data_IF_271060966169
#
_entry.id   IF_271060966169
#
_cell.length_a   1.000
_cell.length_b   1.000
_cell.length_c   1.000
_cell.angle_alpha   90.00
_cell.angle_beta   90.00
_cell.angle_gamma   90.00
#
_symmetry.space_group_name_H-M   'P 1'
#
loop_
_entity.id
_entity.type
_entity.pdbx_description
1 polymer ?
#
# COMPACT_ATOMS: atom_id res chain seq x y z
N UNK A 1 -7.45 -0.60 -8.89
CA UNK A 1 -6.92 -0.11 -7.23
C UNK A 1 -5.98 0.83 -6.44
N UNK A 2 -5.13 0.89 -7.97
CA UNK A 2 -4.36 2.77 -7.86
C UNK A 2 -5.74 3.23 -8.07
N UNK A 3 -6.30 3.77 -8.47
CA UNK A 3 -7.00 5.04 -8.41
C UNK A 3 -7.73 5.60 -6.85
N UNK A 4 -8.32 4.15 -5.68
CA UNK A 4 -8.12 4.62 -4.37
C UNK A 4 -7.17 4.61 -3.75
N UNK A 5 -5.94 4.46 -4.09
CA UNK A 5 -4.80 4.17 -3.19
C UNK A 5 -4.15 5.63 -3.70
N UNK A 6 -4.28 6.39 -5.43
CA UNK A 6 -4.18 7.61 -5.44
C UNK A 6 -4.97 9.26 -4.67
N UNK A 7 -5.97 8.03 -3.79
CA UNK A 7 -7.41 9.21 -2.61
C UNK A 7 -8.33 9.21 -3.54
N UNK A 8 -8.51 8.82 -4.96
CA UNK A 8 -9.76 8.89 -5.09
C UNK A 8 -11.24 7.83 -4.32
N UNK A 9 -12.04 8.59 -4.39
CA UNK A 9 -13.56 7.67 -3.83
C UNK A 9 -14.49 7.54 -4.50
N UNK A 10 -14.89 6.30 -4.74
CA UNK A 10 -15.52 5.30 -6.06
C UNK A 10 -16.42 4.65 -5.57
N UNK A 11 -17.35 4.40 -5.97
CA UNK A 11 -18.30 3.32 -5.79
C UNK A 11 -18.07 2.10 -6.56
N UNK A 12 -18.87 1.12 -5.70
CA UNK A 12 -18.56 -0.17 -6.65
C UNK A 12 -18.86 -0.70 -8.01
N UNK A 13 -19.81 0.80 -8.28
CA UNK A 13 -20.02 0.57 -10.35
C UNK A 13 -18.84 0.99 -10.42
N UNK A 14 -18.41 2.35 -9.79
CA UNK A 14 -17.69 2.89 -10.44
C UNK A 14 -15.63 2.39 -10.55
N UNK A 15 -15.99 1.74 -9.73
CA UNK A 15 -14.52 0.47 -9.88
C UNK A 15 -14.91 -0.80 -10.60
N UNK A 16 -15.86 -1.37 -10.62
CA UNK A 16 -16.09 -2.11 -11.73
C UNK A 16 -16.29 -1.80 -12.92
N UNK A 17 -15.78 -0.34 -13.63
CA UNK A 17 -16.10 -0.35 -14.92
C UNK A 17 -15.11 0.10 -15.47
N UNK A 18 -14.12 0.27 -14.39
CA UNK A 18 -12.46 0.71 -14.03
C UNK A 18 -11.64 -0.42 -14.76
N UNK A 19 -12.66 -2.18 -14.22
CA UNK A 19 -11.40 -3.14 -14.51
C UNK A 19 -11.97 -4.06 -15.07
N UNK A 20 -13.75 -3.64 -15.94
CA UNK A 20 -14.36 -4.53 -16.27
C UNK A 20 -14.95 -5.41 -15.93
N UNK A 21 -15.58 -5.33 -14.77
CA UNK A 21 -15.94 -6.37 -13.73
C UNK A 21 -17.50 -6.15 -13.60
N UNK A 22 -18.76 -7.12 -13.18
CA UNK A 22 -19.48 -6.80 -12.50
C UNK A 22 -19.95 -5.90 -10.74
N UNK A 23 -20.93 -5.14 -11.12
CA UNK A 23 -21.13 -4.33 -9.89
C UNK A 23 -21.06 -5.16 -8.80
N UNK A 24 -21.63 -6.22 -8.75
CA UNK A 24 -21.91 -8.07 -7.80
C UNK A 24 -20.65 -8.04 -7.33
N UNK A 25 -19.39 -8.59 -8.51
CA UNK A 25 -18.17 -9.13 -8.49
C UNK A 25 -17.53 -8.12 -7.38
N UNK A 26 -17.25 -6.85 -8.20
CA UNK A 26 -16.81 -5.95 -7.52
C UNK A 26 -16.58 -5.22 -5.71
N UNK A 27 -18.59 -5.40 -5.91
CA UNK A 27 -18.93 -5.51 -4.11
C UNK A 27 -18.10 -6.65 -3.38
N UNK A 28 -18.04 -7.85 -4.32
CA UNK A 28 -17.14 -9.10 -2.81
C UNK A 28 -16.04 -8.71 -2.95
N UNK A 29 -15.20 -8.14 -3.83
CA UNK A 29 -13.76 -8.00 -3.81
C UNK A 29 -13.52 -7.14 -3.04
N UNK A 30 -14.39 -5.61 -2.78
CA UNK A 30 -13.80 -4.51 -2.05
C UNK A 30 -14.18 -4.49 -0.49
N UNK A 31 -15.12 -5.52 0.11
CA UNK A 31 -15.64 -6.49 1.35
C UNK A 31 -14.47 -6.94 1.60
N UNK A 32 -13.99 -7.75 0.61
CA UNK A 32 -12.59 -8.62 0.82
C UNK A 32 -11.62 -7.69 1.27
N UNK A 33 -11.18 -6.53 1.08
CA UNK A 33 -10.03 -5.63 0.32
C UNK A 33 -10.32 -5.16 1.94
N UNK A 34 -11.34 -4.16 2.17
CA UNK A 34 -12.06 -3.77 3.47
C UNK A 34 -10.93 -4.99 4.49
N UNK A 35 -11.76 -6.10 4.82
CA UNK A 35 -11.16 -7.09 5.81
C UNK A 35 -9.75 -7.02 5.18
N UNK A 36 -9.11 -6.78 5.09
CA UNK A 36 -7.89 -6.82 4.81
C UNK A 36 -7.27 -5.41 5.17
N UNK A 37 -7.94 -4.85 5.64
CA UNK A 37 -7.88 -3.00 6.46
C UNK A 37 -7.36 -2.34 4.95
N UNK A 38 -7.47 -2.43 4.00
CA UNK A 38 -6.57 -1.74 2.98
C UNK A 38 -7.98 -0.37 2.45
N UNK A 39 -8.84 -0.50 2.16
CA UNK A 39 -9.86 0.36 2.09
C UNK A 39 -10.97 -0.19 2.89
N UNK A 40 -11.83 1.45 3.31
CA UNK A 40 -12.97 1.34 4.35
C UNK A 40 -14.10 2.33 3.24
N UNK A 41 -15.04 2.49 4.07
CA UNK A 41 -16.38 2.97 3.51
C UNK A 41 -15.94 4.87 3.59
N UNK A 42 -16.36 5.04 2.24
CA UNK A 42 -16.07 7.28 3.05
C UNK A 42 -17.40 7.42 3.63
N UNK A 43 -17.51 8.45 4.50
CA UNK A 43 -18.61 9.57 4.37
C UNK A 43 -19.92 9.43 3.30
N UNK A 44 -21.09 9.18 3.78
CA UNK A 44 -21.70 9.24 3.36
C UNK A 44 -22.38 10.42 2.33
N UNK A 45 -22.70 10.58 0.94
CA UNK A 45 -22.85 11.40 -0.22
C UNK A 45 -24.33 11.97 0.05
N UNK A 46 -25.01 11.87 1.13
CA UNK A 46 -26.31 12.21 1.56
C UNK A 46 -27.23 11.85 0.22
N UNK A 47 -26.91 11.40 -0.94
CA UNK A 47 -27.71 11.19 -2.24
C UNK A 47 -28.16 9.93 -2.10
N UNK A 48 -28.61 9.42 -0.94
CA UNK A 48 -28.88 8.08 -0.42
C UNK A 48 -28.29 6.75 -2.18
N UNK A 49 -27.26 6.55 -2.43
CA UNK A 49 -26.40 5.75 -2.98
C UNK A 49 -25.36 4.70 -2.00
N UNK A 50 -25.36 4.40 -2.55
CA UNK A 50 -24.07 3.30 -2.15
C UNK A 50 -22.96 4.40 -1.79
N UNK A 51 -22.73 3.76 -0.54
CA UNK A 51 -21.35 4.60 0.83
C UNK A 51 -20.58 4.47 -0.23
N UNK A 52 -19.94 5.02 -0.59
CA UNK A 52 -18.69 4.64 -1.98
C UNK A 52 -17.27 4.82 -0.70
N UNK A 53 -16.68 3.88 -1.58
CA UNK A 53 -15.37 3.63 -1.00
C UNK A 53 -14.15 4.58 -0.78
N UNK A 54 -13.16 4.26 -0.35
CA UNK A 54 -11.55 5.09 -0.22
C UNK A 54 -10.65 4.35 0.39
N UNK A 55 -9.37 4.31 0.40
CA UNK A 55 -7.78 3.61 0.85
C UNK A 55 -8.38 4.17 2.15
N UNK A 56 -7.79 3.36 3.43
CA UNK A 56 -7.69 3.34 4.81
C UNK A 56 -6.55 4.64 5.16
N UNK A 57 -6.15 4.97 4.11
CA UNK A 57 -4.43 6.10 3.74
C UNK A 57 -3.89 5.69 2.65
N UNK A 58 -2.90 6.76 2.35
CA UNK A 58 -1.74 5.88 1.28
C UNK A 58 -0.60 5.27 1.82
N UNK A 59 -1.61 3.93 2.41
CA UNK A 59 -0.26 3.09 2.86
C UNK A 59 -1.33 1.58 2.74
N UNK A 60 -0.83 0.82 2.07
CA UNK A 60 -0.84 -0.72 2.41
C UNK A 60 -0.11 -1.27 3.34
N UNK A 61 -0.60 -1.95 4.04
CA UNK A 61 0.23 -2.87 4.93
C UNK A 61 -0.25 -4.52 5.12
N UNK A 62 0.71 -5.50 4.68
CA UNK A 62 0.06 -6.79 4.25
C UNK A 62 1.21 -7.43 5.15
N UNK A 63 0.03 -8.16 6.58
CA UNK A 63 1.30 -9.40 7.14
C UNK A 63 1.15 -10.35 6.43
N UNK A 64 2.14 -11.10 6.92
CA UNK A 64 2.08 -12.90 6.73
C UNK A 64 0.61 -13.15 6.95
N UNK A 65 -0.04 -14.18 6.44
CA UNK A 65 -1.28 -14.21 6.47
C UNK A 65 -1.33 -16.22 6.86
N UNK A 66 -1.54 -16.35 7.91
CA UNK A 66 -1.89 -18.39 8.09
C UNK A 66 -2.51 -19.13 7.43
N UNK A 67 -3.34 -18.79 6.27
CA UNK A 67 -4.06 -19.56 5.59
C UNK A 67 -3.33 -19.66 3.95
N UNK A 68 -3.75 -20.45 3.50
CA UNK A 68 -2.93 -20.97 2.00
C UNK A 68 -3.26 -19.88 1.17
N UNK A 69 -4.92 -19.45 0.49
CA UNK A 69 -5.21 -18.62 -0.44
C UNK A 69 -5.21 -17.23 -0.06
N UNK A 70 -5.46 -17.05 1.23
CA UNK A 70 -4.95 -15.53 1.75
C UNK A 70 -3.23 -15.08 1.53
N UNK A 71 -2.54 -16.40 1.62
CA UNK A 71 -1.20 -16.08 1.46
C UNK A 71 -0.71 -16.00 0.01
N UNK A 72 -1.46 -16.96 -1.18
CA UNK A 72 -1.36 -16.37 -2.38
C UNK A 72 -1.69 -15.22 -2.92
N UNK A 73 -2.57 -14.66 -2.23
CA UNK A 73 -3.28 -13.65 -2.85
C UNK A 73 -2.69 -12.43 -2.65
N UNK A 74 -1.75 -12.39 -1.08
CA UNK A 74 -0.93 -11.36 -0.28
C UNK A 74 0.38 -11.11 -1.02
N UNK A 75 1.06 -12.62 -1.68
CA UNK A 75 1.65 -12.50 -2.62
C UNK A 75 1.55 -12.11 -3.80
N UNK A 76 0.64 -12.40 -4.58
CA UNK A 76 0.29 -11.75 -5.83
C UNK A 76 0.34 -10.03 -5.47
N UNK A 77 -0.31 -9.36 -4.62
CA UNK A 77 -0.15 -8.13 -4.46
C UNK A 77 0.72 -7.68 -4.06
N UNK A 78 1.88 -8.26 -2.81
CA UNK A 78 2.90 -7.92 -2.79
C UNK A 78 4.16 -7.97 -3.94
N UNK A 79 3.84 -8.57 -4.88
CA UNK A 79 4.57 -8.79 -6.59
C UNK A 79 4.00 -7.37 -7.42
N UNK A 80 3.01 -6.89 -7.22
CA UNK A 80 2.39 -5.74 -7.96
C UNK A 80 2.66 -4.75 -7.76
N UNK A 81 2.80 -4.41 -6.21
CA UNK A 81 3.56 -3.03 -5.38
C UNK A 81 4.56 -3.18 -5.84
N UNK A 82 5.40 -4.15 -5.67
CA UNK A 82 6.72 -4.01 -6.55
C UNK A 82 7.21 -4.09 -7.48
N UNK A 83 6.57 -4.05 -8.70
CA UNK A 83 6.70 -4.07 -9.91
C UNK A 83 6.40 -2.30 -10.49
N UNK A 84 5.02 -2.30 -9.70
CA UNK A 84 4.31 -1.17 -9.64
C UNK A 84 5.98 0.06 -9.48
N UNK A 85 6.37 0.05 -8.37
CA UNK A 85 7.37 0.77 -7.90
C UNK A 85 8.96 0.81 -8.89
N UNK A 86 9.20 -0.27 -9.25
CA UNK A 86 9.94 -0.43 -10.38
C UNK A 86 9.37 0.16 -11.57
N UNK A 87 8.41 0.42 -12.22
CA UNK A 87 7.76 1.18 -13.31
C UNK A 87 7.99 2.87 -12.97
N UNK A 88 7.31 3.18 -11.58
CA UNK A 88 7.43 4.44 -11.01
C UNK A 88 9.13 5.25 -11.64
N UNK A 89 9.94 4.66 -11.28
CA UNK A 89 11.99 4.61 -11.34
C UNK A 89 11.41 5.07 -12.95
N UNK A 90 11.06 3.94 -13.53
CA UNK A 90 11.36 3.94 -15.29
C UNK A 90 10.53 4.99 -15.40
N UNK A 91 9.87 5.86 -15.45
CA UNK A 91 8.56 6.75 -15.68
C UNK A 91 9.54 8.26 -15.56
N UNK A 92 10.61 8.05 -13.53
CA UNK A 92 11.11 9.43 -13.80
C UNK A 92 11.69 10.03 -15.15
N UNK A 93 11.99 11.28 -15.53
CA UNK A 93 12.83 11.55 -16.89
C UNK A 93 14.36 11.85 -16.14
N UNK A 94 15.13 11.65 -16.90
CA UNK A 94 16.14 11.82 -17.04
C UNK A 94 16.76 13.42 -16.24
N UNK A 95 16.30 13.77 -16.34
CA UNK A 95 16.15 15.64 -16.36
C UNK A 95 15.44 15.73 -15.23
N UNK A 96 14.69 15.09 -14.48
CA UNK A 96 13.70 15.73 -13.73
C UNK A 96 14.35 16.34 -12.02
N UNK A 97 14.16 17.18 -11.90
CA UNK A 97 14.99 18.07 -10.82
C UNK A 97 14.50 17.26 -9.55
N UNK A 98 14.05 16.36 -9.26
CA UNK A 98 13.56 15.35 -8.20
C UNK A 98 14.53 14.29 -8.48
N UNK A 99 15.35 13.56 -9.27
CA UNK A 99 15.89 12.56 -9.49
C UNK A 99 16.75 11.90 -8.40
N UNK A 100 17.67 13.32 -7.91
CA UNK A 100 18.33 12.96 -6.57
C UNK A 100 17.81 12.05 -5.68
N UNK A 101 16.02 12.35 -5.53
CA UNK A 101 15.73 11.63 -4.28
C UNK A 101 15.55 10.21 -4.85
N UNK A 102 14.95 10.06 -6.21
CA UNK A 102 14.87 8.56 -5.89
C UNK A 102 16.09 7.68 -5.97
N UNK A 103 15.73 7.02 -5.08
CA UNK A 103 16.96 5.84 -4.48
C UNK A 103 16.41 4.31 -4.41
N UNK A 104 16.95 2.91 -4.77
CA UNK A 104 16.73 1.90 -4.43
C UNK A 104 18.01 1.25 -3.30
N UNK A 105 17.90 1.04 -1.96
CA UNK A 105 18.71 0.78 -1.08
C UNK A 105 18.49 -0.88 -0.96
N UNK A 106 19.27 -1.68 -0.44
CA UNK A 106 18.98 -3.04 -0.01
C UNK A 106 19.94 -3.40 1.17
N UNK A 107 20.17 -3.99 2.37
CA UNK A 107 20.86 -4.15 3.05
C UNK A 107 20.70 -5.87 3.74
N UNK A 108 21.08 -6.18 4.24
CA UNK A 108 20.94 -7.44 5.40
C UNK A 108 21.90 -7.37 6.26
N UNK A 109 20.92 -7.67 7.53
CA UNK A 109 20.98 -7.32 8.90
C UNK A 109 21.22 -8.90 9.52
N UNK A 110 21.73 -8.43 10.64
CA UNK A 110 21.83 -9.71 11.24
C UNK A 110 21.11 -9.31 12.88
N UNK A 111 20.01 -9.78 12.83
CA UNK A 111 19.16 -9.57 13.99
C UNK A 111 18.60 -10.19 14.81
N UNK A 112 18.47 -9.96 16.05
CA UNK A 112 16.86 -11.04 16.88
C UNK A 112 15.99 -10.62 16.53
N UNK A 113 14.91 -11.92 17.14
CA UNK A 113 13.86 -11.73 16.50
C UNK A 113 13.14 -10.71 17.66
N UNK A 114 13.48 -9.70 18.69
CA UNK A 114 13.13 -8.66 18.87
C UNK A 114 13.61 -7.52 18.43
N UNK A 115 14.71 -7.89 17.93
CA UNK A 115 15.19 -6.26 17.37
C UNK A 115 15.01 -6.54 15.87
N UNK A 116 14.51 -7.69 15.26
CA UNK A 116 13.85 -7.42 13.90
C UNK A 116 12.44 -6.84 14.18
N UNK A 117 11.60 -6.86 15.09
CA UNK A 117 10.25 -6.67 15.42
C UNK A 117 10.56 -5.05 15.42
N UNK A 118 11.53 -4.34 16.68
CA UNK A 118 11.81 -3.22 16.95
C UNK A 118 11.98 -2.26 15.50
N UNK A 119 12.93 -3.15 14.82
CA UNK A 119 13.27 -2.23 13.33
C UNK A 119 11.96 -2.06 12.53
N UNK A 120 11.14 -3.23 12.23
CA UNK A 120 10.28 -3.01 12.04
C UNK A 120 9.05 -2.06 12.12
N UNK A 121 8.96 -1.58 13.62
CA UNK A 121 8.34 -0.56 14.06
C UNK A 121 9.23 0.49 13.92
N UNK A 122 10.33 0.99 13.98
CA UNK A 122 10.60 2.29 14.34
C UNK A 122 10.85 2.57 12.71
N UNK A 123 10.72 1.62 11.30
CA UNK A 123 10.68 2.12 9.72
C UNK A 123 9.35 2.72 9.91
N UNK A 124 7.64 1.87 10.53
CA UNK A 124 6.69 2.38 10.32
C UNK A 124 6.44 3.30 10.67
N UNK A 125 7.19 3.78 11.90
CA UNK A 125 7.03 5.15 12.72
C UNK A 125 7.28 5.96 11.72
N UNK A 126 8.81 5.64 11.04
CA UNK A 126 9.28 7.03 10.71
C UNK A 126 8.25 7.45 9.79
N UNK A 127 7.59 6.27 8.92
CA UNK A 127 6.94 6.93 7.85
C UNK A 127 5.34 7.46 7.74
N UNK A 128 5.37 7.24 8.96
CA UNK A 128 3.44 7.46 9.69
C UNK A 128 4.20 9.28 10.43
N UNK A 129 5.21 9.21 10.69
CA UNK A 129 5.61 11.16 11.18
C UNK A 129 5.71 11.75 9.47
N UNK A 130 5.72 11.22 8.86
CA UNK A 130 5.46 12.18 7.13
C UNK A 130 4.40 11.91 6.32
N UNK A 131 3.79 11.02 7.01
CA UNK A 131 1.98 10.82 6.57
C UNK A 131 1.57 11.67 7.28
N UNK A 132 1.91 12.02 8.80
CA UNK A 132 0.65 12.32 9.80
C UNK A 132 0.36 14.12 9.40
N UNK A 133 -1.04 14.29 9.01
CA UNK A 133 -1.55 15.52 8.46
C UNK A 133 -1.09 15.90 7.18
N UNK A 134 -1.01 15.14 6.43
CA UNK A 134 -0.55 14.72 4.64
C UNK A 134 -1.74 14.10 4.08
N UNK A 135 -1.91 14.47 3.34
CA UNK A 135 -3.03 13.94 2.04
C UNK A 135 -3.21 14.56 0.71
N UNK A 136 -3.69 13.58 -0.28
CA UNK A 136 -3.81 14.56 -1.43
C UNK A 136 -4.38 16.11 -1.40
N UNK A 137 -5.26 16.37 -1.11
CA UNK A 137 -5.54 17.43 -0.61
C UNK A 137 -5.42 18.56 0.75
N UNK A 138 -4.24 18.00 1.34
CA UNK A 138 -3.78 18.90 2.58
C UNK A 138 -2.38 18.10 2.49
N UNK A 139 -1.34 18.92 1.97
CA UNK A 139 0.08 18.93 1.95
C UNK A 139 0.96 20.47 2.10
N UNK A 140 2.02 20.40 1.76
CA UNK A 140 2.83 21.95 1.41
C UNK A 140 2.52 22.22 0.47
N UNK A 141 2.74 23.55 -0.18
CA UNK A 141 3.24 24.27 -1.51
C UNK A 141 4.34 23.20 -2.12
N UNK A 142 4.37 23.24 -3.24
CA UNK A 142 5.77 22.76 -3.32
C UNK A 142 6.02 20.93 -3.10
N UNK A 143 5.39 20.30 -2.48
CA UNK A 143 5.34 18.65 -2.23
C UNK A 143 4.74 17.92 -3.38
N UNK A 144 5.98 17.14 -3.96
CA UNK A 144 5.49 15.86 -4.79
C UNK A 144 5.47 14.47 -4.23
N UNK A 145 3.98 13.78 -4.38
CA UNK A 145 4.01 12.73 -4.03
C UNK A 145 5.06 11.96 -4.02
N UNK A 146 5.54 11.14 -3.37
CA UNK A 146 6.53 10.05 -3.07
C UNK A 146 6.05 9.10 -2.92
N UNK A 147 6.34 8.35 -4.13
CA UNK A 147 6.23 6.65 -3.79
C UNK A 147 7.57 5.56 -2.76
N UNK A 148 6.90 4.90 -2.01
CA UNK A 148 8.14 4.28 -1.07
C UNK A 148 7.35 2.98 -0.82
N UNK A 149 8.44 1.77 -0.81
CA UNK A 149 8.27 0.03 -0.93
C UNK A 149 8.84 -0.26 0.49
N UNK A 150 8.82 -0.52 1.57
CA UNK A 150 9.62 -0.95 2.46
C UNK A 150 8.99 -2.45 2.34
N UNK A 151 10.34 -3.89 2.34
CA UNK A 151 9.88 -5.06 2.49
C UNK A 151 11.20 -5.01 3.60
N UNK A 152 10.57 -5.82 4.43
CA UNK A 152 11.65 -6.45 5.69
C UNK A 152 10.85 -8.36 5.73
N UNK A 153 11.87 -9.28 5.45
CA UNK A 153 11.88 -9.98 4.96
C UNK A 153 13.08 -11.11 5.76
N UNK A 154 12.68 -12.21 6.89
CA UNK A 154 13.68 -13.27 7.13
C UNK A 154 14.18 -14.10 5.76
N UNK A 155 15.37 -14.22 5.90
CA UNK A 155 16.10 -14.81 4.68
C UNK A 155 16.74 -16.25 5.17
N UNK A 156 17.06 -17.17 4.86
CA UNK A 156 17.40 -18.63 5.66
C UNK A 156 16.59 -19.29 6.54
N UNK A 157 17.19 -20.04 7.07
CA UNK A 157 16.47 -20.71 8.26
C UNK A 157 16.26 -19.98 9.39
N UNK A 158 15.40 -20.37 10.37
CA UNK A 158 15.37 -19.58 11.89
C UNK A 158 16.91 -20.87 12.70
N UNK A 159 16.97 -19.71 13.64
CA UNK A 159 18.31 -19.86 14.44
C UNK A 159 18.17 -21.64 15.26
N UNK A 160 18.66 -22.90 15.08
CA UNK A 160 18.11 -23.89 15.92
C UNK A 160 18.91 -23.41 17.07
N UNK A 161 17.59 -23.63 18.26
CA UNK A 161 17.98 -23.57 19.48
C UNK A 161 19.35 -23.92 20.19
N UNK A 162 19.94 -23.49 20.51
CA UNK A 162 21.49 -24.21 20.96
C UNK A 162 20.79 -24.14 22.49
#
# INVERSE_FOLDING_TARGET
>A
MDELYDGNVLTATECAELVGLTPSAMSYHLRALERWGIIERAEDSGDGRERPWRSRGASLMISSQSNNVGRVASQTIMRTTADRVLEQFEQVAADDPWDDVSSLSRSRLWLTHEEATQFGEELRDLVDRYKKGRGPANHPAGSRMISTLLAVVPTGKPPQDS
#
